data_IF_243600300130
#
_entry.id   IF_243600300130
#
_cell.length_a   1.000
_cell.length_b   1.000
_cell.length_c   1.000
_cell.angle_alpha   90.00
_cell.angle_beta   90.00
_cell.angle_gamma   90.00
#
_symmetry.space_group_name_H-M   'P 1'
#
loop_
_entity.id
_entity.type
_entity.pdbx_description
1 polymer ?
#
# COMPACT_ATOMS: atom_id res chain seq x y z
N UNK A 1 34.71 40.68 21.02
CA UNK A 1 32.97 40.38 21.01
C UNK A 1 32.62 40.70 22.75
N UNK A 2 31.90 41.16 22.73
CA UNK A 2 31.53 41.87 24.35
C UNK A 2 29.65 40.65 24.40
N UNK A 3 30.15 40.33 25.49
CA UNK A 3 28.92 39.51 26.49
C UNK A 3 27.59 39.95 25.68
N UNK A 4 27.36 41.46 25.65
CA UNK A 4 26.05 42.02 25.21
C UNK A 4 26.09 41.29 23.84
N UNK A 5 26.74 41.43 23.09
CA UNK A 5 26.18 40.91 21.54
C UNK A 5 26.26 39.49 21.40
N UNK A 6 26.88 38.78 22.49
CA UNK A 6 26.41 37.13 22.76
C UNK A 6 25.54 37.03 22.55
N UNK A 7 24.92 37.54 23.74
CA UNK A 7 23.16 37.62 24.09
C UNK A 7 22.39 37.88 23.39
N UNK A 8 22.88 38.89 22.60
CA UNK A 8 21.93 39.45 21.36
C UNK A 8 21.43 38.42 20.30
N UNK A 9 22.79 37.38 19.80
CA UNK A 9 23.13 36.47 18.51
C UNK A 9 22.54 35.49 19.06
N UNK A 10 22.24 35.35 20.30
CA UNK A 10 21.83 33.61 20.70
C UNK A 10 20.38 34.31 21.10
N UNK A 11 19.57 35.20 21.54
CA UNK A 11 18.68 35.59 21.43
C UNK A 11 17.34 35.25 19.58
N UNK A 12 18.52 35.65 18.65
CA UNK A 12 18.04 35.85 17.76
C UNK A 12 18.24 34.23 17.18
N UNK A 13 19.07 33.70 17.23
CA UNK A 13 19.25 32.23 17.05
C UNK A 13 18.14 31.84 17.76
N UNK A 14 17.31 31.91 19.19
CA UNK A 14 16.40 31.23 19.68
C UNK A 14 14.88 31.71 18.83
N UNK A 15 15.49 33.28 18.19
CA UNK A 15 13.84 33.54 17.93
C UNK A 15 13.72 33.01 16.02
N UNK A 16 15.17 32.31 15.55
CA UNK A 16 14.81 31.51 14.17
C UNK A 16 14.64 30.29 14.27
N UNK A 17 14.81 29.51 15.80
CA UNK A 17 13.92 28.47 15.95
C UNK A 17 12.01 29.15 15.36
N UNK A 18 12.23 28.27 13.78
CA UNK A 18 10.69 28.06 13.35
C UNK A 18 9.85 28.09 14.29
N UNK A 19 8.81 29.23 13.86
CA UNK A 19 7.53 29.32 14.23
C UNK A 19 7.13 28.04 14.04
N UNK A 20 6.56 26.53 14.91
CA UNK A 20 6.04 25.31 14.45
C UNK A 20 4.47 25.34 13.71
N UNK A 21 4.12 26.12 12.42
CA UNK A 21 3.47 26.21 11.67
C UNK A 21 2.59 24.80 12.13
N UNK A 22 1.44 24.66 12.54
CA UNK A 22 0.58 23.90 12.81
C UNK A 22 0.34 22.82 11.65
N UNK A 23 0.48 21.16 11.98
CA UNK A 23 0.78 20.53 10.69
C UNK A 23 -0.74 20.68 10.65
N UNK A 24 -0.82 21.40 9.16
CA UNK A 24 -1.94 21.10 8.11
C UNK A 24 -3.09 19.55 8.72
N UNK A 25 -2.50 18.29 8.98
CA UNK A 25 -2.89 16.94 9.16
C UNK A 25 -3.53 17.32 10.59
N UNK A 26 -4.93 17.77 10.67
CA UNK A 26 -5.57 17.32 11.32
C UNK A 26 -5.60 15.99 12.76
N UNK A 27 -5.57 16.34 14.10
CA UNK A 27 -5.53 15.39 14.91
C UNK A 27 -4.38 14.41 15.24
N UNK A 28 -3.29 14.86 14.82
CA UNK A 28 -1.77 14.70 15.38
C UNK A 28 -1.44 15.00 16.49
N UNK A 29 -0.75 14.23 17.81
CA UNK A 29 -1.01 14.18 18.90
C UNK A 29 0.68 14.80 18.84
N UNK A 30 1.02 15.46 19.37
CA UNK A 30 1.78 16.66 19.61
C UNK A 30 2.04 16.72 21.19
N UNK A 31 3.14 17.38 21.51
CA UNK A 31 3.99 17.40 22.82
C UNK A 31 3.67 19.16 23.08
N UNK A 32 3.56 19.41 24.27
CA UNK A 32 3.33 20.92 25.08
C UNK A 32 4.30 22.25 24.19
N UNK A 33 4.92 21.49 23.56
CA UNK A 33 5.92 22.91 22.93
C UNK A 33 5.52 22.03 21.10
N UNK A 34 4.37 22.13 20.76
CA UNK A 34 4.17 21.93 19.05
C UNK A 34 4.76 20.55 18.47
N UNK A 35 5.80 20.24 18.65
CA UNK A 35 6.39 19.09 17.67
C UNK A 35 5.28 18.10 18.02
N UNK A 36 5.70 17.06 16.89
CA UNK A 36 4.98 15.68 16.52
C UNK A 36 5.73 14.73 17.38
N UNK A 37 4.79 14.14 18.14
CA UNK A 37 5.62 13.04 19.10
C UNK A 37 5.67 12.31 18.46
N UNK A 38 6.97 11.47 18.57
CA UNK A 38 7.66 10.38 17.79
C UNK A 38 7.55 9.17 18.14
N UNK A 39 6.77 9.14 19.84
CA UNK A 39 6.46 7.65 19.96
C UNK A 39 5.28 7.32 20.05
N UNK A 40 4.18 8.01 19.19
CA UNK A 40 2.75 7.59 18.59
C UNK A 40 2.61 6.80 17.06
N UNK A 41 2.52 5.75 17.41
CA UNK A 41 1.59 5.05 16.36
C UNK A 41 0.74 6.10 15.42
N UNK A 42 -0.30 6.70 15.87
CA UNK A 42 -0.95 6.98 15.01
C UNK A 42 -0.95 8.13 14.74
N UNK A 43 0.37 9.07 14.90
CA UNK A 43 1.19 9.85 14.36
C UNK A 43 1.10 9.42 12.56
N UNK A 44 2.11 8.66 13.18
CA UNK A 44 2.65 7.79 11.67
C UNK A 44 1.89 7.07 10.62
N UNK A 45 0.56 6.86 11.19
CA UNK A 45 -0.89 6.17 9.89
C UNK A 45 -1.34 7.94 9.97
N UNK A 46 -1.65 8.52 10.23
CA UNK A 46 -1.84 10.19 9.59
C UNK A 46 -0.84 10.85 8.70
N UNK A 47 0.26 10.38 9.09
CA UNK A 47 1.12 10.99 8.22
C UNK A 47 1.21 10.31 6.87
N UNK A 48 1.17 9.00 6.82
CA UNK A 48 1.47 7.96 5.72
C UNK A 48 -0.53 7.99 4.72
N UNK A 49 -1.26 7.91 5.43
CA UNK A 49 -2.85 8.48 4.87
C UNK A 49 -2.89 10.05 4.41
N UNK A 50 -2.30 10.90 4.70
CA UNK A 50 -2.13 11.95 4.37
C UNK A 50 -1.52 11.64 2.52
N UNK A 51 -0.31 11.78 3.01
CA UNK A 51 1.04 11.46 2.21
C UNK A 51 0.65 10.53 0.67
N UNK A 52 0.54 9.40 1.50
CA UNK A 52 0.37 8.52 0.37
C UNK A 52 -1.30 7.77 -0.38
N UNK A 53 -2.01 8.76 0.60
CA UNK A 53 -3.47 8.55 0.39
C UNK A 53 -3.59 6.61 0.24
N UNK A 54 -4.29 6.08 -0.08
CA UNK A 54 -4.61 4.87 -0.15
C UNK A 54 -3.65 4.09 -1.10
N UNK A 55 -2.46 4.85 -1.59
CA UNK A 55 -1.26 3.89 -2.12
C UNK A 55 -0.18 2.63 -1.94
N UNK A 56 -0.11 2.98 -0.23
CA UNK A 56 -0.22 1.55 0.49
C UNK A 56 -1.57 0.73 0.77
N UNK A 57 -0.64 -0.22 -0.09
CA UNK A 57 -1.52 -1.80 0.46
C UNK A 57 -1.13 -2.98 0.26
N UNK A 58 -1.90 -3.56 1.19
CA UNK A 58 -1.98 -5.00 1.40
C UNK A 58 -2.38 -6.22 0.38
N UNK A 59 -1.36 -6.79 -0.69
CA UNK A 59 -1.92 -7.19 -1.83
C UNK A 59 -2.32 -9.00 -1.21
N UNK A 60 -3.97 -9.43 -1.27
CA UNK A 60 -3.88 -10.55 -0.42
C UNK A 60 -3.53 -11.47 -1.12
N UNK A 61 -3.09 -11.32 -2.47
CA UNK A 61 -2.90 -12.74 -3.74
C UNK A 61 -1.41 -13.00 -3.20
N UNK A 62 -0.12 -11.80 -3.57
CA UNK A 62 0.77 -12.20 -3.45
C UNK A 62 1.22 -12.33 -1.84
N UNK A 63 0.39 -11.88 -0.51
CA UNK A 63 0.52 -11.71 0.49
C UNK A 63 2.18 -10.76 1.09
N UNK A 64 1.96 -9.67 0.26
CA UNK A 64 2.84 -8.79 0.53
C UNK A 64 2.49 -7.45 0.68
N UNK A 65 3.40 -6.51 1.51
CA UNK A 65 2.97 -5.18 1.38
C UNK A 65 3.26 -3.97 -0.12
N UNK A 66 2.69 -3.23 -0.48
CA UNK A 66 3.30 -2.93 -1.89
C UNK A 66 2.54 -1.17 -1.87
N UNK A 67 3.68 -0.01 -2.16
CA UNK A 67 3.07 0.74 -2.82
C UNK A 67 2.33 1.06 -4.46
N UNK A 68 1.27 1.06 -4.25
CA UNK A 68 0.61 0.70 -5.84
C UNK A 68 0.69 2.77 -6.84
N UNK A 69 0.61 2.88 -6.53
CA UNK A 69 1.25 4.21 -7.14
C UNK A 69 2.15 5.48 -6.80
N UNK A 70 2.86 6.05 -8.12
CA UNK A 70 4.09 6.32 -8.11
C UNK A 70 3.71 7.74 -7.27
N UNK A 71 4.29 8.05 -5.97
CA UNK A 71 4.41 9.25 -5.39
C UNK A 71 5.56 10.00 -5.19
N UNK A 72 5.44 11.13 -5.06
CA UNK A 72 6.65 12.11 -5.41
C UNK A 72 6.31 13.16 -4.28
N UNK A 73 7.38 13.90 -3.02
CA UNK A 73 6.90 14.12 -1.53
C UNK A 73 8.04 14.61 -1.91
N UNK A 74 8.33 16.56 -1.76
CA UNK A 74 9.43 17.18 -1.88
C UNK A 74 10.70 16.73 -2.78
N UNK A 75 11.51 15.93 -2.49
CA UNK A 75 12.32 15.70 -3.25
C UNK A 75 12.68 14.24 -3.49
N UNK A 76 11.69 13.45 -2.82
CA UNK A 76 11.74 11.74 -2.57
C UNK A 76 10.66 11.73 -3.65
N UNK A 77 10.84 10.41 -4.31
CA UNK A 77 10.16 9.59 -5.76
C UNK A 77 10.04 8.21 -4.69
N UNK A 78 8.92 7.55 -4.25
CA UNK A 78 8.12 6.51 -3.92
C UNK A 78 7.74 5.55 -5.35
N UNK A 79 8.41 4.67 -5.99
CA UNK A 79 8.05 3.75 -6.95
C UNK A 79 6.93 2.92 -6.96
N UNK A 80 6.10 2.46 -7.64
CA UNK A 80 5.16 1.54 -8.03
C UNK A 80 6.02 -0.17 -7.57
N UNK A 81 6.32 -0.75 -6.31
CA UNK A 81 7.14 -1.59 -5.73
C UNK A 81 6.71 -2.08 -4.57
N UNK A 82 6.64 -3.45 -4.35
CA UNK A 82 7.04 -4.43 -2.73
C UNK A 82 7.65 -3.38 -2.16
N UNK A 83 7.37 -3.35 -0.69
CA UNK A 83 7.86 -2.51 0.14
C UNK A 83 9.03 -3.04 0.64
N UNK A 84 10.12 -2.61 0.57
CA UNK A 84 11.78 -3.33 1.09
C UNK A 84 12.65 -2.56 2.07
N UNK A 85 13.35 -2.67 2.15
CA UNK A 85 14.41 -1.87 3.22
C UNK A 85 14.63 -0.40 2.69
N UNK A 86 15.25 -0.39 1.51
CA UNK A 86 15.01 1.08 0.69
C UNK A 86 14.06 2.05 0.86
N UNK A 87 13.02 1.20 0.66
CA UNK A 87 11.45 1.90 1.19
C UNK A 87 11.71 2.64 2.18
N UNK A 88 11.86 1.58 3.45
CA UNK A 88 11.36 2.04 4.77
C UNK A 88 12.63 3.37 4.76
N UNK A 89 14.01 3.22 5.00
CA UNK A 89 15.12 4.05 4.64
C UNK A 89 14.56 5.68 4.24
N UNK A 90 14.06 5.65 2.75
CA UNK A 90 13.59 6.70 1.99
C UNK A 90 12.80 7.28 2.47
N UNK A 91 11.36 6.71 3.14
CA UNK A 91 10.40 6.85 4.17
C UNK A 91 10.86 7.53 5.21
N UNK A 92 11.51 7.18 6.18
CA UNK A 92 11.56 7.61 7.49
C UNK A 92 12.99 9.17 7.08
N UNK A 93 13.45 8.73 6.09
CA UNK A 93 14.40 10.18 5.67
C UNK A 93 13.24 11.28 4.94
N UNK A 94 12.22 10.87 4.64
CA UNK A 94 11.25 11.65 4.17
C UNK A 94 10.47 12.36 5.35
N UNK A 95 9.95 11.29 6.31
CA UNK A 95 9.47 11.79 7.59
C UNK A 95 10.46 12.92 8.73
N UNK A 96 11.64 12.96 8.63
CA UNK A 96 12.63 13.65 8.77
C UNK A 96 12.61 15.00 8.75
N UNK A 97 12.98 14.84 7.42
CA UNK A 97 13.14 16.19 6.69
C UNK A 97 11.87 17.04 6.35
N UNK A 98 10.96 16.02 6.14
CA UNK A 98 9.50 17.03 5.90
C UNK A 98 9.05 17.42 7.17
N UNK A 99 8.85 16.66 8.50
CA UNK A 99 8.33 17.36 9.05
C UNK A 99 8.98 17.12 10.55
N UNK A 100 10.08 16.99 10.42
CA UNK A 100 10.94 17.41 11.46
C UNK A 100 10.87 16.22 12.86
N UNK A 101 10.30 15.04 12.05
CA UNK A 101 10.80 14.24 13.40
C UNK A 101 10.50 12.83 12.84
N UNK A 102 12.23 12.09 13.82
CA UNK A 102 12.45 10.92 13.62
C UNK A 102 11.91 9.94 14.47
N UNK A 103 11.29 8.97 13.12
CA UNK A 103 10.47 7.71 14.02
C UNK A 103 11.54 6.76 14.20
N UNK A 104 11.22 5.81 15.17
CA UNK A 104 11.42 4.33 15.41
C UNK A 104 11.27 3.27 14.15
N UNK A 105 12.58 2.48 13.63
CA UNK A 105 12.03 1.77 12.16
C UNK A 105 11.07 0.93 12.77
N UNK A 106 10.60 0.24 13.49
CA UNK A 106 9.95 -0.67 14.26
C UNK A 106 8.18 -0.14 14.02
N UNK A 107 8.11 1.17 14.76
CA UNK A 107 7.13 2.24 14.73
C UNK A 107 6.49 2.34 13.25
N UNK A 108 7.55 2.46 12.60
CA UNK A 108 7.12 3.03 10.84
C UNK A 108 6.53 1.73 10.11
N UNK A 109 7.15 0.54 10.22
CA UNK A 109 6.92 -0.86 10.06
C UNK A 109 5.21 -1.25 10.66
N UNK A 110 5.34 -1.16 11.72
CA UNK A 110 3.56 -1.27 12.55
C UNK A 110 3.01 -0.38 11.68
N UNK A 111 3.04 0.70 11.52
CA UNK A 111 2.08 1.64 10.76
C UNK A 111 1.88 1.55 9.38
N UNK A 112 3.24 1.04 8.61
CA UNK A 112 2.59 0.53 7.17
C UNK A 112 2.07 -0.24 7.30
N UNK A 113 2.34 -1.55 7.88
CA UNK A 113 1.31 -2.87 8.36
C UNK A 113 0.13 -2.52 8.11
N UNK A 114 -0.43 -1.75 9.36
CA UNK A 114 -1.73 -1.23 9.70
C UNK A 114 -2.36 -0.50 8.46
N UNK A 115 -1.64 0.49 7.92
CA UNK A 115 -2.41 1.14 6.77
C UNK A 115 -3.06 0.66 5.86
N UNK A 116 -1.85 -0.45 5.61
CA UNK A 116 -1.62 -1.32 4.43
C UNK A 116 -2.90 -2.82 4.48
N UNK A 117 -2.89 -3.22 5.57
CA UNK A 117 -4.35 -3.92 6.33
C UNK A 117 -5.54 -3.82 5.79
N UNK A 118 -5.84 -2.11 6.16
CA UNK A 118 -6.64 -1.15 5.92
C UNK A 118 -7.09 -1.09 4.57
N UNK A 119 -6.22 -1.11 3.75
CA UNK A 119 -6.21 -0.39 2.42
C UNK A 119 -5.95 -2.18 1.84
N UNK A 120 -6.64 -3.33 1.63
CA UNK A 120 -6.56 -4.39 0.86
C UNK A 120 -6.72 -4.76 -0.76
N UNK A 121 -6.23 -5.36 -1.11
CA UNK A 121 -6.78 -5.41 -2.58
C UNK A 121 -6.56 -6.45 -3.10
N UNK A 122 -7.01 -7.33 -4.01
CA UNK A 122 -6.65 -8.80 -4.75
C UNK A 122 -6.81 -7.97 -6.15
N UNK A 123 -5.36 -8.44 -6.82
CA UNK A 123 -5.47 -7.71 -8.44
C UNK A 123 -6.23 -8.97 -9.15
N UNK A 124 -5.80 -10.59 -8.65
CA UNK A 124 -6.95 -11.52 -9.34
C UNK A 124 -8.80 -11.19 -9.51
N UNK A 125 -9.10 -10.83 -8.34
CA UNK A 125 -9.95 -10.66 -8.17
C UNK A 125 -11.07 -9.18 -8.79
N UNK A 126 -9.72 -8.27 -8.88
CA UNK A 126 -10.16 -7.06 -9.31
C UNK A 126 -10.21 -7.57 -10.85
N UNK A 127 -9.17 -7.96 -11.36
CA UNK A 127 -9.01 -8.73 -13.10
C UNK A 127 -10.44 -9.47 -13.39
N UNK A 128 -11.00 -10.36 -12.73
CA UNK A 128 -12.07 -11.53 -12.84
C UNK A 128 -13.69 -9.82 -12.85
N UNK A 129 -13.61 -9.35 -11.55
CA UNK A 129 -14.59 -8.45 -11.50
C UNK A 129 -14.59 -7.10 -12.86
N UNK A 130 -13.49 -6.51 -13.11
CA UNK A 130 -13.47 -6.35 -14.52
C UNK A 130 -13.94 -6.72 -15.46
N UNK A 131 -13.52 -8.04 -16.07
CA UNK A 131 -13.61 -8.79 -17.24
C UNK A 131 -15.13 -8.87 -17.38
N UNK A 132 -16.07 -9.62 -15.75
CA UNK A 132 -17.35 -9.18 -15.94
C UNK A 132 -18.00 -8.59 -16.63
N UNK A 133 -17.58 -7.24 -16.38
CA UNK A 133 -18.37 -6.24 -16.22
C UNK A 133 -18.24 -5.64 -18.08
N UNK A 134 -17.11 -5.89 -18.74
CA UNK A 134 -17.32 -6.16 -20.06
C UNK A 134 -17.57 -7.23 -20.92
N UNK A 135 -17.83 -7.91 -20.01
CA UNK A 135 -18.17 -9.43 -20.82
C UNK A 135 -19.54 -9.23 -21.63
N UNK A 136 -18.94 -9.81 -23.08
CA UNK A 136 -20.46 -9.92 -24.29
C UNK A 136 -21.34 -10.90 -24.07
N UNK A 137 -21.87 -11.81 -23.05
CA UNK A 137 -22.76 -12.26 -22.99
C UNK A 137 -22.34 -13.84 -23.38
N UNK A 138 -21.27 -13.71 -24.51
CA UNK A 138 -21.17 -15.28 -25.36
C UNK A 138 -20.40 -16.11 -24.74
N UNK A 139 -20.90 -17.25 -24.56
CA UNK A 139 -20.18 -18.52 -24.04
C UNK A 139 -19.32 -18.97 -24.76
N UNK A 140 -17.56 -18.73 -23.95
CA UNK A 140 -16.82 -19.06 -24.57
C UNK A 140 -16.11 -20.55 -23.68
N UNK A 141 -16.74 -20.52 -22.97
CA UNK A 141 -16.17 -21.51 -21.72
C UNK A 141 -16.32 -22.63 -21.91
N UNK A 142 -17.21 -22.85 -22.54
CA UNK A 142 -17.50 -24.31 -22.93
C UNK A 142 -16.70 -25.22 -23.85
N UNK A 143 -16.22 -24.25 -24.87
CA UNK A 143 -15.48 -24.80 -25.84
C UNK A 143 -13.60 -24.18 -25.69
N UNK A 144 -13.29 -24.10 -25.04
CA UNK A 144 -12.16 -23.01 -24.71
C UNK A 144 -10.59 -24.05 -24.91
N UNK A 145 -10.90 -25.58 -23.67
CA UNK A 145 -10.23 -26.28 -24.18
C UNK A 145 -10.47 -27.11 -25.85
N UNK A 146 -11.34 -27.60 -26.10
CA UNK A 146 -11.29 -27.77 -27.63
C UNK A 146 -10.78 -27.27 -28.42
N UNK A 147 -10.95 -25.43 -28.34
CA UNK A 147 -10.43 -24.27 -29.17
C UNK A 147 -8.76 -23.78 -29.26
N UNK A 148 -8.23 -24.34 -28.20
CA UNK A 148 -6.89 -23.50 -27.43
C UNK A 148 -5.98 -24.98 -27.68
N UNK A 149 -6.31 -25.81 -27.09
CA UNK A 149 -5.56 -27.07 -26.39
C UNK A 149 -6.06 -28.56 -27.34
N UNK A 150 -6.89 -28.15 -28.68
CA UNK A 150 -6.55 -29.34 -29.20
C UNK A 150 -7.46 -30.44 -29.22
N UNK A 151 -8.40 -30.96 -27.96
CA UNK A 151 -8.93 -31.73 -27.95
C UNK A 151 -10.09 -32.17 -28.16
N UNK A 152 -10.41 -33.79 -28.64
CA UNK A 152 -12.27 -33.34 -29.24
C UNK A 152 -12.78 -32.82 -28.51
N UNK A 153 -13.87 -31.72 -29.25
CA UNK A 153 -15.13 -31.36 -28.61
C UNK A 153 -16.32 -32.39 -28.40
N UNK A 154 -16.27 -32.83 -27.46
CA UNK A 154 -17.37 -33.37 -27.04
C UNK A 154 -18.02 -33.03 -25.72
N UNK A 155 -19.28 -33.93 -25.31
CA UNK A 155 -19.86 -33.49 -24.16
C UNK A 155 -19.02 -33.72 -22.69
N UNK A 156 -18.43 -34.75 -23.01
CA UNK A 156 -17.22 -34.77 -21.52
C UNK A 156 -16.34 -33.66 -21.53
N UNK A 157 -15.59 -33.71 -22.82
CA UNK A 157 -14.61 -32.27 -22.59
C UNK A 157 -15.46 -31.05 -22.66
N UNK A 158 -16.29 -30.78 -22.83
CA UNK A 158 -17.15 -29.56 -22.57
C UNK A 158 -17.50 -29.72 -20.89
N UNK A 159 -18.14 -30.71 -20.40
CA UNK A 159 -18.23 -30.94 -19.13
C UNK A 159 -16.91 -30.69 -18.16
N UNK A 160 -15.58 -31.05 -18.37
CA UNK A 160 -14.89 -31.40 -17.72
C UNK A 160 -14.13 -29.89 -17.91
N UNK A 161 -14.26 -29.14 -18.88
CA UNK A 161 -13.47 -27.32 -19.31
C UNK A 161 -14.55 -26.66 -18.45
N UNK A 162 -16.02 -27.14 -18.34
CA UNK A 162 -16.60 -26.56 -17.11
C UNK A 162 -16.30 -25.96 -15.92
N UNK A 163 -16.09 -27.44 -15.43
CA UNK A 163 -15.99 -27.91 -14.01
C UNK A 163 -14.58 -27.50 -13.68
N UNK A 164 -13.39 -27.56 -14.30
CA UNK A 164 -12.07 -26.87 -14.65
C UNK A 164 -11.95 -25.66 -14.11
N UNK A 165 -12.71 -24.61 -14.91
CA UNK A 165 -12.67 -23.53 -15.25
C UNK A 165 -13.22 -22.78 -13.95
N UNK A 166 -14.90 -22.94 -13.42
CA UNK A 166 -15.44 -22.82 -12.28
C UNK A 166 -14.62 -23.18 -11.32
N UNK A 167 -14.18 -24.06 -10.68
CA UNK A 167 -13.48 -24.17 -9.85
C UNK A 167 -11.79 -23.59 -9.46
N UNK A 168 -11.57 -23.20 -10.82
CA UNK A 168 -10.34 -22.11 -10.96
C UNK A 168 -10.62 -20.66 -10.17
N UNK A 169 -11.68 -20.56 -10.91
CA UNK A 169 -12.35 -18.84 -10.72
C UNK A 169 -13.06 -18.98 -9.01
N UNK A 170 -13.46 -19.75 -8.56
CA UNK A 170 -14.25 -20.03 -7.39
C UNK A 170 -13.06 -20.24 -6.50
N UNK A 171 -11.68 -20.75 -6.53
CA UNK A 171 -10.61 -20.46 -5.34
C UNK A 171 -10.07 -19.02 -5.60
N UNK A 172 -10.33 -18.39 -6.34
CA UNK A 172 -9.89 -16.95 -6.68
C UNK A 172 -10.67 -16.62 -5.68
N UNK A 173 -11.85 -16.57 -5.69
CA UNK A 173 -13.05 -15.57 -4.98
C UNK A 173 -12.96 -16.11 -3.39
N UNK A 174 -13.28 -17.27 -2.87
CA UNK A 174 -13.08 -17.85 -1.88
C UNK A 174 -11.85 -19.03 -1.62
N UNK A 175 -10.78 -18.40 -0.81
CA UNK A 175 -9.40 -19.19 -0.66
C UNK A 175 -9.81 -20.23 0.22
N UNK A 176 -10.87 -20.89 0.68
CA UNK A 176 -11.01 -21.95 1.69
C UNK A 176 -11.97 -22.98 0.65
N UNK A 177 -11.84 -22.56 -0.57
CA UNK A 177 -12.63 -23.51 -1.46
C UNK A 177 -11.35 -24.69 -2.11
N UNK A 178 -11.77 -25.82 -1.40
CA UNK A 178 -11.26 -27.11 -1.84
C UNK A 178 -11.52 -27.49 -3.59
N UNK A 179 -9.99 -27.23 -4.21
CA UNK A 179 -10.37 -27.59 -5.33
C UNK A 179 -8.67 -28.15 -5.80
N UNK A 180 -8.57 -29.03 -5.95
CA UNK A 180 -7.22 -30.14 -5.98
C UNK A 180 -7.20 -30.55 -7.33
N UNK A 181 -7.66 -30.67 -8.60
CA UNK A 181 -8.00 -31.57 -9.54
C UNK A 181 -7.16 -31.07 -11.12
N UNK A 182 -5.78 -31.68 -11.00
CA UNK A 182 -5.14 -31.80 -11.97
C UNK A 182 -5.66 -32.17 -13.39
N UNK A 183 -5.68 -31.23 -14.47
CA UNK A 183 -5.89 -31.73 -15.76
C UNK A 183 -4.21 -32.32 -16.29
N UNK A 184 -4.62 -33.96 -16.72
CA UNK A 184 -3.50 -34.15 -17.33
C UNK A 184 -3.66 -34.85 -18.80
#
# INVERSE_FOLDING_TARGET
>A
MTPEKLNEQFKEFLATKKDVTPSPIPGLVMYKDGRIKASSLVNIEKLLEHDFKDSIKFNDFTQDIQNTALIRLDTYTFYIQKLDDDFLNQLRSYLDSHYGVLFASDLIFTAISNVAHRNKFNPVVDYFNLAHKVWDGKDRFSTLFPDFLGVDKTPVTTMITKIWLTGAVAKVFEQKFKFDYVLD
#
